data_IF_793810258396
#
_entry.id   IF_793810258396
#
_cell.length_a   1.000
_cell.length_b   1.000
_cell.length_c   1.000
_cell.angle_alpha   90.00
_cell.angle_beta   90.00
_cell.angle_gamma   90.00
#
_symmetry.space_group_name_H-M   'P 1'
#
loop_
_entity.id
_entity.type
_entity.pdbx_description
1 polymer ?
#
# COMPACT_ATOMS: atom_id res chain seq x y z
N UNK A 1 -12.13 29.31 -1.44
CA UNK A 1 -10.97 28.58 -1.04
C UNK A 1 -10.59 27.22 -1.75
N UNK A 2 -9.26 27.29 -2.06
CA UNK A 2 -8.30 26.43 -2.66
C UNK A 2 -7.88 25.58 -1.41
N UNK A 3 -7.85 25.02 -1.21
CA UNK A 3 -7.64 24.39 0.22
C UNK A 3 -8.03 22.74 0.03
N UNK A 4 -6.57 21.72 0.62
CA UNK A 4 -7.27 20.29 0.66
C UNK A 4 -8.06 20.12 1.00
N UNK A 5 -9.20 19.07 0.71
CA UNK A 5 -10.45 18.85 1.06
C UNK A 5 -10.75 17.72 1.51
N UNK A 6 -11.44 16.75 2.49
CA UNK A 6 -12.06 15.67 2.60
C UNK A 6 -11.48 14.57 1.35
N UNK A 7 -12.04 15.21 -0.24
CA UNK A 7 -12.02 13.90 -0.85
C UNK A 7 -10.28 13.84 -0.95
N UNK A 8 -9.43 14.97 -1.22
CA UNK A 8 -8.22 14.63 -1.12
C UNK A 8 -7.51 14.03 -0.21
N UNK A 9 -8.00 13.55 0.86
CA UNK A 9 -7.69 12.75 2.17
C UNK A 9 -7.91 11.34 1.93
N UNK A 10 -9.13 10.93 1.33
CA UNK A 10 -9.82 9.98 1.10
C UNK A 10 -9.12 9.35 -0.44
N UNK A 11 -8.80 10.19 -1.10
CA UNK A 11 -8.09 9.83 -2.08
C UNK A 11 -6.56 9.49 -1.58
N UNK A 12 -5.89 10.09 -0.66
CA UNK A 12 -4.71 9.77 -0.60
C UNK A 12 -4.92 8.18 0.48
N UNK A 13 -5.35 8.46 1.07
CA UNK A 13 -5.86 7.25 1.91
C UNK A 13 -5.88 5.64 1.05
N UNK A 14 -6.76 6.03 -0.26
CA UNK A 14 -6.94 4.97 -1.17
C UNK A 14 -5.35 4.52 -1.97
N UNK A 15 -4.72 5.30 -2.23
CA UNK A 15 -3.58 5.65 -2.79
C UNK A 15 -2.40 4.62 -1.42
N UNK A 16 -2.66 5.27 -0.81
CA UNK A 16 -1.60 4.52 0.66
C UNK A 16 -2.16 2.81 0.72
N UNK A 17 -3.40 2.64 0.74
CA UNK A 17 -3.99 1.35 1.06
C UNK A 17 -3.58 0.69 -0.21
N UNK A 18 -3.19 0.72 -1.61
CA UNK A 18 -2.68 0.19 -2.62
C UNK A 18 -1.54 0.22 -2.42
N UNK A 19 -0.56 0.83 -2.36
CA UNK A 19 0.88 1.13 -2.16
C UNK A 19 1.38 -0.02 -1.22
N UNK A 20 0.62 -0.06 0.07
CA UNK A 20 0.78 -0.62 1.07
C UNK A 20 0.54 -1.66 1.03
N UNK A 21 -0.40 -2.42 -0.15
CA UNK A 21 -1.14 -3.33 0.36
C UNK A 21 0.02 -4.91 0.66
N UNK A 22 -0.30 -5.84 1.75
CA UNK A 22 -0.03 -6.83 1.39
C UNK A 22 -0.30 -7.84 1.35
N UNK A 23 -0.56 -8.87 0.20
CA UNK A 23 -1.34 -9.94 -0.49
C UNK A 23 -1.10 -11.27 0.64
N UNK A 24 0.22 -11.60 1.00
CA UNK A 24 0.60 -12.56 1.42
C UNK A 24 -0.01 -12.41 3.28
N UNK A 25 -0.34 -11.52 3.72
CA UNK A 25 -1.11 -11.57 4.96
C UNK A 25 -2.91 -11.71 4.70
N UNK A 26 -2.96 -11.52 3.31
CA UNK A 26 -4.63 -12.40 3.44
C UNK A 26 -4.84 -13.69 2.98
N UNK A 27 -5.86 -14.51 2.94
CA UNK A 27 -6.00 -15.71 2.41
C UNK A 27 -6.36 -15.35 0.52
N UNK A 28 -5.35 -16.03 0.51
CA UNK A 28 -5.33 -16.34 -1.14
C UNK A 28 -3.91 -16.66 -1.74
N UNK A 29 -4.19 -16.71 -2.99
CA UNK A 29 -2.71 -17.08 -3.61
C UNK A 29 -1.28 -16.80 -4.04
N UNK A 30 -1.65 -15.64 -3.28
CA UNK A 30 -0.41 -14.36 -3.87
C UNK A 30 -0.19 -14.11 -2.51
N UNK A 31 1.30 -14.68 -2.69
CA UNK A 31 2.21 -14.96 -1.13
C UNK A 31 3.14 -13.62 -0.93
N UNK A 32 3.30 -12.32 -1.30
CA UNK A 32 3.11 -11.02 -1.23
C UNK A 32 4.97 -11.03 -1.06
N UNK A 33 5.52 -9.79 -0.29
CA UNK A 33 6.67 -9.37 -1.05
C UNK A 33 7.37 -10.00 -0.84
N UNK A 34 8.78 -10.27 -1.52
CA UNK A 34 9.82 -11.84 -1.49
C UNK A 34 10.08 -11.24 0.33
N UNK A 35 10.98 -12.08 0.89
CA UNK A 35 11.34 -12.08 2.15
C UNK A 35 13.35 -11.71 1.92
N UNK A 36 13.06 -11.91 0.71
CA UNK A 36 15.03 -11.38 0.36
C UNK A 36 15.10 -9.89 0.53
N UNK A 37 16.16 -9.24 0.64
CA UNK A 37 16.50 -7.50 1.04
C UNK A 37 16.38 -7.47 -1.12
N UNK A 38 17.32 -7.96 -1.60
CA UNK A 38 17.66 -7.97 -2.86
C UNK A 38 15.87 -8.26 -4.07
N UNK A 39 15.52 -8.52 -3.69
CA UNK A 39 13.95 -8.52 -4.61
C UNK A 39 13.07 -7.97 -3.98
N UNK A 40 13.07 -7.25 -3.03
CA UNK A 40 12.07 -6.53 -2.25
C UNK A 40 12.08 -5.23 -2.86
N UNK A 41 10.76 -5.42 -3.24
CA UNK A 41 9.89 -3.94 -4.40
C UNK A 41 9.51 -2.39 -3.43
N UNK A 42 9.17 -3.31 -1.90
CA UNK A 42 8.40 -2.02 -1.43
C UNK A 42 9.43 -2.61 0.16
N UNK A 43 9.58 -1.47 0.66
CA UNK A 43 9.53 -1.49 2.21
C UNK A 43 8.65 -1.11 3.33
N UNK A 44 8.18 -1.84 4.06
CA UNK A 44 6.81 -1.84 4.95
C UNK A 44 7.61 -0.93 6.39
N UNK A 45 7.01 -0.25 6.93
CA UNK A 45 7.71 0.40 8.47
C UNK A 45 7.89 -0.28 8.98
#
# INVERSE_FOLDING_TARGET
AKGITNKDFELAKKIEDVIMWQPGKEDGALEGTPKESQFKYIKYD
#
